data_IF_286787971682
#
_entry.id   IF_286787971682
#
_cell.length_a   1.000
_cell.length_b   1.000
_cell.length_c   1.000
_cell.angle_alpha   90.00
_cell.angle_beta   90.00
_cell.angle_gamma   90.00
#
_symmetry.space_group_name_H-M   'P 1'
#
loop_
_entity.id
_entity.type
_entity.pdbx_description
1 polymer ?
#
# COMPACT_ATOMS: atom_id res chain seq x y z
N UNK A 1 -27.57 26.96 9.06
CA UNK A 1 -26.36 26.60 9.14
C UNK A 1 -25.94 27.75 9.59
N UNK A 2 -25.63 28.52 10.86
CA UNK A 2 -24.83 29.97 11.05
C UNK A 2 -23.60 30.16 10.36
N UNK A 3 -23.91 31.24 10.14
CA UNK A 3 -23.08 31.83 8.84
C UNK A 3 -21.63 32.18 9.40
N UNK A 4 -21.29 31.66 10.77
CA UNK A 4 -19.93 32.12 11.35
C UNK A 4 -19.41 30.78 11.96
N UNK A 5 -20.16 29.73 11.72
CA UNK A 5 -19.44 28.37 11.75
C UNK A 5 -18.91 28.13 9.95
N UNK A 6 -19.13 28.60 9.49
CA UNK A 6 -18.95 28.84 7.28
C UNK A 6 -17.94 29.82 7.26
N UNK A 7 -17.72 31.02 8.01
CA UNK A 7 -16.57 31.96 7.89
C UNK A 7 -15.26 31.03 8.61
N UNK A 8 -15.48 30.77 10.05
CA UNK A 8 -14.36 30.22 10.88
C UNK A 8 -13.72 28.60 10.05
N UNK A 9 -14.57 28.05 9.38
CA UNK A 9 -13.94 26.42 8.60
C UNK A 9 -13.73 27.04 7.43
N UNK A 10 -14.16 28.30 6.77
CA UNK A 10 -13.33 28.87 5.62
C UNK A 10 -11.57 29.03 5.54
N UNK A 11 -11.86 29.95 6.91
CA UNK A 11 -10.72 30.40 7.16
C UNK A 11 -9.66 29.28 8.06
N UNK A 12 -9.83 28.73 8.93
CA UNK A 12 -9.05 27.50 9.04
C UNK A 12 -9.24 25.89 8.41
N UNK A 13 -10.26 25.76 7.49
CA UNK A 13 -10.50 24.70 6.79
C UNK A 13 -9.45 24.62 5.44
N UNK A 14 -9.41 26.14 4.94
CA UNK A 14 -8.30 26.45 3.98
C UNK A 14 -6.52 25.86 4.45
N UNK A 15 -6.79 24.41 4.82
CA UNK A 15 -5.67 23.87 6.02
C UNK A 15 -4.47 24.15 5.17
N UNK A 16 -3.48 24.37 5.68
CA UNK A 16 -2.35 24.96 5.09
C UNK A 16 -1.55 23.32 4.97
N UNK A 17 -2.07 22.63 5.39
CA UNK A 17 -1.94 20.94 5.18
C UNK A 17 -2.56 20.76 3.67
N UNK A 18 -3.23 21.24 2.92
CA UNK A 18 -3.87 20.85 1.68
C UNK A 18 -2.85 21.44 0.60
N UNK A 19 -2.37 22.61 1.44
CA UNK A 19 -1.63 23.63 0.06
C UNK A 19 -0.57 22.85 0.08
N UNK A 20 0.59 22.18 0.84
CA UNK A 20 1.47 21.53 1.12
C UNK A 20 1.71 20.30 0.55
N UNK A 21 0.48 19.12 0.86
CA UNK A 21 -0.13 18.47 -0.38
C UNK A 21 -0.31 18.70 -1.93
N UNK A 22 -0.76 19.75 -1.83
CA UNK A 22 -0.77 20.22 -3.27
C UNK A 22 0.41 20.60 -4.06
N UNK A 23 1.24 21.28 -2.95
CA UNK A 23 2.63 21.56 -3.47
C UNK A 23 3.69 20.26 -3.81
N UNK A 24 3.42 19.34 -3.13
CA UNK A 24 3.97 18.21 -3.61
C UNK A 24 3.78 17.23 -4.18
N UNK A 25 2.41 17.27 -4.20
CA UNK A 25 1.93 16.50 -5.86
C UNK A 25 1.93 17.24 -7.13
N UNK A 26 2.08 18.67 -7.45
CA UNK A 26 2.46 19.11 -8.19
C UNK A 26 4.17 19.05 -8.78
N UNK A 27 5.01 19.12 -7.37
CA UNK A 27 6.11 18.80 -7.33
C UNK A 27 6.23 16.85 -8.12
N UNK A 28 5.76 16.55 -7.61
CA UNK A 28 6.05 14.85 -8.00
C UNK A 28 5.32 14.83 -9.63
N UNK A 29 4.53 15.22 -9.78
CA UNK A 29 4.01 15.57 -11.66
C UNK A 29 4.84 16.63 -12.09
N UNK A 30 5.51 17.33 -11.98
CA UNK A 30 6.59 18.14 -12.53
C UNK A 30 7.60 17.17 -12.73
N UNK A 31 8.65 16.52 -11.30
CA UNK A 31 9.79 16.09 -11.56
C UNK A 31 9.84 14.56 -11.65
N UNK A 32 8.22 13.86 -11.48
CA UNK A 32 8.52 11.95 -11.43
C UNK A 32 9.63 11.75 -10.19
N UNK A 33 10.51 12.60 -9.48
CA UNK A 33 11.05 12.35 -8.32
C UNK A 33 10.72 12.17 -7.18
N UNK A 34 10.65 11.16 -6.22
CA UNK A 34 10.28 10.95 -4.80
C UNK A 34 11.57 11.21 -4.17
N UNK A 35 11.73 11.66 -2.92
CA UNK A 35 12.71 11.76 -2.12
C UNK A 35 13.07 10.18 -1.57
N UNK A 36 12.14 9.84 -1.38
CA UNK A 36 12.17 8.07 -0.72
C UNK A 36 12.67 7.54 -2.45
N UNK A 37 13.20 7.58 -3.41
CA UNK A 37 13.36 6.28 -4.41
C UNK A 37 14.83 6.32 -4.47
N UNK A 38 15.77 6.44 -3.95
CA UNK A 38 17.09 6.28 -3.87
C UNK A 38 17.24 5.49 -2.70
N UNK A 39 16.21 5.55 -1.38
CA UNK A 39 16.64 4.76 -0.13
C UNK A 39 15.80 3.45 -0.50
N UNK A 40 14.74 3.50 -1.29
CA UNK A 40 13.67 2.32 -1.55
C UNK A 40 14.79 1.48 -2.25
N UNK A 41 15.88 2.03 -3.33
CA UNK A 41 16.03 0.70 -4.60
C UNK A 41 16.97 0.22 -3.06
N UNK A 42 17.84 1.52 -2.72
CA UNK A 42 18.89 0.78 -1.77
C UNK A 42 18.89 -0.14 -0.41
N UNK A 43 17.40 -0.08 0.20
CA UNK A 43 17.54 -1.00 0.94
C UNK A 43 16.90 -2.59 0.50
N UNK A 44 17.85 -3.28 1.59
CA UNK A 44 17.42 -4.66 1.72
C UNK A 44 16.48 -5.20 2.26
N UNK A 45 15.11 -5.22 2.92
CA UNK A 45 14.74 -5.61 3.42
C UNK A 45 13.64 -6.79 2.81
N UNK A 46 13.14 -7.87 3.39
CA UNK A 46 12.15 -8.91 2.83
C UNK A 46 11.15 -8.09 2.66
N UNK A 47 10.47 -7.94 1.41
CA UNK A 47 9.37 -7.70 0.40
C UNK A 47 8.11 -8.82 -0.14
N UNK A 48 7.00 -7.87 0.81
CA UNK A 48 5.39 -8.69 -0.15
C UNK A 48 4.65 -7.67 -0.79
N UNK A 49 4.55 -7.62 -2.01
CA UNK A 49 3.79 -6.96 -2.50
C UNK A 49 2.51 -7.93 -3.32
N UNK A 50 1.26 -7.25 -2.84
CA UNK A 50 0.11 -8.09 -3.19
C UNK A 50 -0.60 -7.05 -4.01
N UNK A 51 -1.05 -7.46 -5.31
CA UNK A 51 -1.83 -6.66 -6.11
C UNK A 51 -3.19 -7.51 -6.68
N UNK A 52 -4.27 -6.36 -6.28
CA UNK A 52 -5.73 -7.23 -7.12
C UNK A 52 -5.78 -7.01 -8.95
N UNK A 53 -5.93 -8.25 -9.63
CA UNK A 53 -6.00 -7.97 -11.07
C UNK A 53 -7.18 -6.90 -11.33
N UNK A 54 -8.58 -6.07 -10.50
CA UNK A 54 -9.30 -5.39 -10.87
C UNK A 54 -8.67 -4.31 -9.57
N UNK A 55 -7.72 -3.54 -9.23
CA UNK A 55 -7.54 -2.34 -8.31
C UNK A 55 -7.90 -1.66 -9.47
N UNK A 56 -8.19 -0.68 -9.71
CA UNK A 56 -8.37 0.25 -10.74
C UNK A 56 -8.44 1.79 -9.88
N UNK A 57 -7.51 1.50 -8.49
CA UNK A 57 -7.15 2.83 -7.52
C UNK A 57 -5.51 2.68 -8.12
N UNK A 58 -4.63 2.00 -7.76
CA UNK A 58 -3.75 1.37 -8.32
C UNK A 58 -3.42 0.15 -8.87
N UNK A 59 -3.50 0.18 -10.36
CA UNK A 59 -3.70 -0.92 -11.05
C UNK A 59 -2.39 -2.17 -11.14
N UNK A 60 -2.20 -3.48 -11.89
CA UNK A 60 -1.42 -3.99 -11.11
C UNK A 60 -0.59 -3.80 -11.96
N UNK A 61 0.15 -3.20 -12.96
CA UNK A 61 1.37 -2.43 -13.93
C UNK A 61 1.96 -1.48 -12.32
N UNK A 62 1.42 -0.65 -12.03
CA UNK A 62 1.90 0.71 -11.75
C UNK A 62 2.05 0.00 -10.47
N UNK A 63 1.33 -0.97 -9.30
CA UNK A 63 1.85 -1.79 -8.05
C UNK A 63 3.02 -2.30 -8.16
N UNK A 64 3.23 -3.43 -9.48
CA UNK A 64 4.79 -3.75 -9.99
C UNK A 64 6.00 -3.25 -10.28
N UNK A 65 5.51 -1.67 -10.23
CA UNK A 65 6.80 -0.50 -10.56
C UNK A 65 7.12 -0.48 -9.04
N UNK A 66 7.16 -0.91 -7.59
CA UNK A 66 7.44 -1.02 -6.36
C UNK A 66 8.04 -2.30 -6.75
N UNK A 67 7.68 -3.27 -6.57
CA UNK A 67 8.62 -5.02 -6.57
C UNK A 67 9.54 -4.65 -7.43
N UNK A 68 9.62 -4.30 -8.70
CA UNK A 68 10.73 -3.81 -9.59
C UNK A 68 11.84 -2.65 -9.30
N UNK A 69 11.43 -2.03 -8.33
CA UNK A 69 12.28 -0.90 -8.23
C UNK A 69 12.84 -1.00 -6.75
N UNK A 70 12.10 -2.57 -5.79
CA UNK A 70 13.21 -1.90 -4.49
C UNK A 70 14.07 -2.89 -4.88
N UNK A 71 15.27 -2.95 -4.05
CA UNK A 71 16.30 -3.01 -3.68
C UNK A 71 16.43 -4.26 -3.25
N UNK A 72 15.25 -4.80 -2.06
CA UNK A 72 15.49 -6.35 -1.48
C UNK A 72 15.55 -7.48 -2.46
N UNK A 73 16.87 -8.20 -1.83
CA UNK A 73 17.25 -9.65 -2.42
C UNK A 73 16.23 -10.73 -2.35
N UNK A 74 15.14 -10.47 -1.36
CA UNK A 74 14.30 -11.25 -0.58
C UNK A 74 13.09 -10.87 -1.16
N UNK A 75 12.14 -10.69 -2.26
CA UNK A 75 10.77 -10.52 -2.34
C UNK A 75 10.27 -10.96 -3.00
N UNK A 76 8.82 -11.19 -2.54
CA UNK A 76 7.99 -11.95 -3.13
C UNK A 76 6.83 -11.17 -4.16
N UNK A 77 6.04 -11.62 -4.82
CA UNK A 77 4.88 -10.79 -5.70
C UNK A 77 3.60 -11.48 -5.91
N UNK A 78 2.67 -11.28 -5.62
CA UNK A 78 1.50 -12.10 -5.37
C UNK A 78 0.38 -10.90 -6.23
N UNK A 79 -0.46 -11.91 -7.59
CA UNK A 79 -1.74 -11.27 -8.33
C UNK A 79 -2.79 -12.39 -8.05
N UNK A 80 -3.68 -11.43 -6.97
CA UNK A 80 -5.10 -11.75 -6.44
C UNK A 80 -6.21 -11.71 -7.77
N UNK A 81 -6.38 -12.79 -8.03
CA UNK A 81 -7.26 -12.91 -9.16
C UNK A 81 -8.63 -13.79 -9.39
N UNK A 82 -9.37 -14.02 -10.47
CA UNK A 82 -10.35 -14.87 -10.08
C UNK A 82 -10.35 -16.47 -10.50
N UNK A 83 -9.39 -16.70 -11.11
CA UNK A 83 -8.51 -17.81 -11.42
C UNK A 83 -8.25 -18.42 -10.41
N UNK A 84 -7.72 -17.93 -9.45
CA UNK A 84 -6.40 -18.39 -8.51
C UNK A 84 -7.11 -18.08 -7.04
N UNK A 85 -8.05 -17.08 -6.76
CA UNK A 85 -8.44 -16.30 -5.38
C UNK A 85 -10.26 -16.45 -5.45
N UNK A 86 -10.67 -17.28 -6.64
CA UNK A 86 -12.22 -17.50 -6.67
C UNK A 86 -12.68 -15.90 -7.14
N UNK A 87 -12.38 -14.61 -7.04
CA UNK A 87 -12.96 -13.82 -7.32
C UNK A 87 -12.06 -12.18 -7.79
N UNK A 88 -12.77 -11.80 -8.52
CA UNK A 88 -11.69 -10.51 -8.99
C UNK A 88 -11.60 -9.51 -7.89
N UNK A 89 -10.56 -8.81 -7.77
CA UNK A 89 -9.76 -8.14 -6.52
C UNK A 89 -9.58 -6.57 -6.93
N UNK A 90 -10.43 -5.90 -6.06
CA UNK A 90 -10.29 -4.50 -5.98
C UNK A 90 -9.77 -4.24 -4.81
N UNK A 91 -9.06 -2.66 -5.09
CA UNK A 91 -8.59 -2.34 -3.77
C UNK A 91 -8.35 -2.47 -2.69
N UNK A 92 -9.88 -2.38 -2.11
CA UNK A 92 -10.47 -2.62 -0.92
C UNK A 92 -10.79 -3.87 -0.48
N UNK A 93 -10.70 -4.79 -1.52
CA UNK A 93 -10.57 -6.05 -1.38
C UNK A 93 -10.00 -6.66 -0.91
N UNK A 94 -8.74 -6.78 -1.36
CA UNK A 94 -7.16 -7.16 -0.84
C UNK A 94 -7.32 -7.11 0.98
N UNK A 95 -8.06 -5.68 1.66
CA UNK A 95 -7.80 -5.46 3.41
C UNK A 95 -8.76 -5.74 3.41
N UNK A 96 -10.24 -5.17 3.24
CA UNK A 96 -11.54 -5.54 3.79
C UNK A 96 -11.99 -6.66 3.28
N UNK A 97 -11.88 -7.30 1.91
CA UNK A 97 -12.97 -7.62 1.30
C UNK A 97 -13.51 -8.72 1.88
N UNK A 98 -14.56 -9.53 1.60
CA UNK A 98 -14.96 -10.49 2.49
C UNK A 98 -14.39 -11.81 2.53
N UNK A 99 -13.81 -11.66 1.35
CA UNK A 99 -12.88 -13.19 0.77
C UNK A 99 -11.46 -12.79 1.76
N UNK A 100 -11.09 -12.04 1.65
CA UNK A 100 -9.57 -11.57 2.25
C UNK A 100 -9.03 -12.20 3.62
N UNK A 101 -9.76 -12.73 4.68
CA UNK A 101 -9.80 -13.94 5.93
C UNK A 101 -9.23 -15.05 5.30
N UNK A 102 -9.69 -15.42 3.65
CA UNK A 102 -9.39 -16.50 3.33
C UNK A 102 -7.92 -16.75 1.89
N UNK A 103 -8.13 -15.79 1.72
CA UNK A 103 -7.31 -15.69 0.66
C UNK A 103 -5.72 -14.55 1.13
N UNK A 104 -6.26 -13.96 1.30
CA UNK A 104 -5.01 -12.60 1.17
C UNK A 104 -4.10 -12.93 2.54
N UNK A 105 -4.83 -12.90 3.86
CA UNK A 105 -4.39 -12.51 5.25
C UNK A 105 -3.66 -14.48 5.31
N UNK A 106 -3.80 -15.40 4.92
CA UNK A 106 -3.07 -16.79 4.71
C UNK A 106 -1.87 -16.58 4.19
N UNK A 107 -1.97 -16.26 2.74
CA UNK A 107 -0.45 -15.54 2.18
C UNK A 107 0.01 -14.52 3.23
N UNK A 108 -0.18 -13.61 3.82
CA UNK A 108 0.65 -13.10 4.21
C UNK A 108 1.40 -13.56 5.49
N UNK A 109 0.29 -14.39 6.21
CA UNK A 109 0.87 -15.03 7.41
C UNK A 109 1.73 -16.11 7.13
N UNK A 110 1.87 -16.70 6.17
CA UNK A 110 2.44 -18.15 5.44
C UNK A 110 3.97 -17.51 5.44
N UNK A 111 3.93 -15.98 4.60
CA UNK A 111 5.22 -15.49 4.19
C UNK A 111 5.76 -14.88 5.24
N UNK A 112 5.34 -14.42 6.24
CA UNK A 112 5.83 -14.09 7.47
C UNK A 112 6.42 -15.31 8.09
N UNK A 113 5.68 -15.79 8.64
CA UNK A 113 6.28 -17.47 9.38
C UNK A 113 7.74 -17.86 8.71
N UNK A 114 7.53 -17.99 7.53
CA UNK A 114 9.13 -18.37 6.59
C UNK A 114 9.93 -17.54 6.93
N UNK A 115 10.04 -16.37 7.37
CA UNK A 115 11.03 -15.61 8.11
C UNK A 115 11.04 -15.09 9.15
N UNK A 116 10.49 -15.36 10.08
CA UNK A 116 10.45 -15.03 11.46
C UNK A 116 10.02 -16.52 12.05
N UNK A 117 11.40 -17.01 12.59
CA UNK A 117 10.96 -18.32 12.85
C UNK A 117 10.56 -17.97 14.65
N UNK A 118 9.43 -18.60 14.84
CA UNK A 118 8.67 -18.52 16.07
C UNK A 118 10.06 -18.68 17.23
N UNK A 119 10.36 -17.64 17.78
CA UNK A 119 10.98 -17.80 19.06
C UNK A 119 9.90 -18.52 20.13
N UNK A 120 10.56 -19.64 20.70
CA UNK A 120 10.53 -20.55 21.20
C UNK A 120 9.90 -19.60 22.62
N UNK A 121 8.37 -19.78 23.12
CA UNK A 121 7.91 -19.45 24.10
C UNK A 121 8.13 -20.42 25.25
N UNK A 122 8.49 -19.13 25.88
CA UNK A 122 8.69 -19.30 27.47
C UNK A 122 7.82 -19.97 27.89
N UNK A 123 8.40 -21.66 28.61
CA UNK A 123 7.42 -22.56 29.39
C UNK A 123 7.39 -21.47 30.61
N UNK A 124 6.19 -21.46 31.05
CA UNK A 124 5.53 -21.30 32.41
C UNK A 124 5.66 -21.86 32.96
#
# INVERSE_FOLDING_TARGET
MEPELLEERLEEGFDWTSVRVWQEMARWAATGEFDYDAAWRATDVPLLVILGDKDHLLPPEDGRVAYDHSGSGDKSMVLMSDWEHEVHWGHLDLVLGRLAPDHVWPCVDEWMRARCPMSASHPS
#
